data_IF_869127223280
#
_entry.id   IF_869127223280
#
_cell.length_a   1.000
_cell.length_b   1.000
_cell.length_c   1.000
_cell.angle_alpha   90.00
_cell.angle_beta   90.00
_cell.angle_gamma   90.00
#
_symmetry.space_group_name_H-M   'P 1'
#
loop_
_entity.id
_entity.type
_entity.pdbx_description
1 polymer ?
#
# COMPACT_ATOMS: atom_id res chain seq x y z
N UNK A 1 -16.71 -15.54 15.48
CA UNK A 1 -15.10 -14.36 15.99
C UNK A 1 -14.07 -14.82 14.68
N UNK A 2 -13.49 -14.11 14.65
CA UNK A 2 -12.28 -14.43 13.34
C UNK A 2 -10.82 -14.66 14.14
N UNK A 3 -10.32 -15.52 14.13
CA UNK A 3 -9.30 -15.80 15.05
C UNK A 3 -7.72 -14.59 14.22
N UNK A 4 -7.12 -14.71 15.46
CA UNK A 4 -5.94 -13.64 15.29
C UNK A 4 -5.38 -13.91 14.22
N UNK A 5 -4.10 -15.11 13.88
CA UNK A 5 -3.74 -15.88 13.24
C UNK A 5 -4.15 -15.08 11.77
N UNK A 6 -5.63 -15.63 11.82
CA UNK A 6 -6.31 -15.37 10.01
C UNK A 6 -6.73 -13.78 9.63
N UNK A 7 -6.92 -13.28 10.73
CA UNK A 7 -7.04 -12.00 10.62
C UNK A 7 -5.19 -11.69 10.19
N UNK A 8 -4.01 -11.64 10.64
CA UNK A 8 -3.19 -11.45 10.34
C UNK A 8 -2.84 -11.69 8.95
N UNK A 9 -3.05 -13.16 8.83
CA UNK A 9 -2.79 -13.65 7.29
C UNK A 9 -3.26 -12.99 5.85
N UNK A 10 -4.82 -13.11 6.54
CA UNK A 10 -5.67 -12.43 5.49
C UNK A 10 -5.09 -10.61 5.18
N UNK A 11 -4.87 -10.02 6.27
CA UNK A 11 -4.20 -8.90 5.96
C UNK A 11 -2.34 -8.96 5.51
N UNK A 12 -2.28 -9.92 5.35
CA UNK A 12 -0.81 -9.99 5.17
C UNK A 12 -0.87 -9.88 3.37
N UNK A 13 -1.96 -11.02 2.71
CA UNK A 13 -2.45 -11.29 1.65
C UNK A 13 -2.35 -10.01 0.96
N UNK A 14 -3.81 -9.27 1.72
CA UNK A 14 -4.20 -7.93 1.01
C UNK A 14 -3.31 -7.02 0.96
N UNK A 15 -2.50 -6.63 2.25
CA UNK A 15 -1.09 -6.07 1.80
C UNK A 15 -0.14 -6.22 1.03
N UNK A 16 0.44 -7.84 0.74
CA UNK A 16 1.10 -7.85 0.02
C UNK A 16 0.25 -7.24 -1.51
N UNK A 17 -0.68 -7.64 -2.13
CA UNK A 17 -1.71 -7.65 -3.14
C UNK A 17 -1.65 -5.69 -3.62
N UNK A 18 -1.95 -5.30 -2.77
CA UNK A 18 -1.97 -3.79 -2.38
C UNK A 18 -0.89 -3.12 -2.95
N UNK A 19 0.65 -3.68 -2.25
CA UNK A 19 2.08 -3.34 -2.39
C UNK A 19 2.41 -3.34 -3.82
N UNK A 20 2.24 -4.55 -4.25
CA UNK A 20 2.39 -4.47 -5.97
C UNK A 20 1.21 -4.00 -6.62
N UNK A 21 -0.23 -3.58 -6.18
CA UNK A 21 -0.53 -2.98 -7.32
C UNK A 21 -0.24 -1.53 -7.56
N UNK A 22 -0.17 -1.00 -6.19
CA UNK A 22 0.25 0.65 -5.79
C UNK A 22 1.83 0.74 -6.75
N UNK A 23 2.72 -0.46 -6.99
CA UNK A 23 4.26 -0.21 -7.47
C UNK A 23 4.02 -0.38 -8.96
N UNK A 24 3.02 -1.39 -9.96
CA UNK A 24 2.53 -1.16 -10.79
C UNK A 24 2.02 -0.09 -11.71
N UNK A 25 1.06 0.63 -10.59
CA UNK A 25 0.69 2.22 -10.64
C UNK A 25 1.78 3.28 -11.13
N UNK A 26 2.26 2.70 -9.96
CA UNK A 26 3.57 3.78 -9.94
C UNK A 26 4.48 3.61 -10.94
N UNK A 27 5.27 2.60 -11.50
CA UNK A 27 5.69 2.38 -12.92
C UNK A 27 4.85 2.93 -14.17
N UNK A 28 3.26 2.27 -14.09
CA UNK A 28 2.76 2.71 -15.36
C UNK A 28 2.56 4.69 -15.86
N UNK A 29 2.49 5.28 -14.17
CA UNK A 29 2.61 6.60 -14.48
C UNK A 29 4.03 7.07 -14.67
N UNK A 30 5.04 6.96 -13.89
CA UNK A 30 6.47 6.77 -14.65
C UNK A 30 6.77 6.88 -15.91
N UNK A 31 6.23 5.75 -16.68
CA UNK A 31 6.03 5.15 -18.38
C UNK A 31 5.29 6.45 -18.81
N UNK A 32 4.13 6.53 -18.57
CA UNK A 32 3.32 7.31 -18.97
C UNK A 32 3.41 8.76 -18.79
N UNK A 33 3.75 9.25 -17.74
CA UNK A 33 4.07 10.92 -17.43
C UNK A 33 5.28 11.34 -17.23
N UNK A 34 6.34 10.45 -17.78
CA UNK A 34 7.79 10.80 -17.37
C UNK A 34 8.44 11.49 -16.46
N UNK A 35 7.78 10.91 -15.10
CA UNK A 35 7.84 11.76 -13.92
C UNK A 35 8.53 10.47 -13.15
N UNK A 36 9.84 11.33 -12.13
CA UNK A 36 10.41 10.51 -11.53
C UNK A 36 9.81 10.21 -10.12
N UNK A 37 9.25 8.34 -10.51
CA UNK A 37 8.94 8.03 -8.92
C UNK A 37 9.25 7.78 -7.58
N UNK A 38 9.16 8.02 -6.13
CA UNK A 38 10.02 7.72 -5.56
C UNK A 38 10.48 6.45 -5.32
N UNK A 39 10.37 5.51 -5.97
CA UNK A 39 11.10 4.39 -6.49
C UNK A 39 12.52 4.80 -7.29
N UNK A 40 12.21 5.90 -8.15
CA UNK A 40 13.63 6.32 -8.53
C UNK A 40 14.44 7.28 -7.61
N UNK A 41 14.03 7.95 -6.99
CA UNK A 41 14.08 9.33 -6.14
C UNK A 41 14.87 9.06 -5.27
N UNK A 42 14.65 8.05 -4.36
CA UNK A 42 14.71 7.78 -3.08
C UNK A 42 16.23 7.59 -3.15
N UNK A 43 16.73 6.37 -4.12
CA UNK A 43 18.33 6.23 -4.38
C UNK A 43 19.30 7.80 -4.57
N UNK A 44 18.82 8.95 -5.31
CA UNK A 44 19.06 9.82 -5.45
C UNK A 44 19.68 10.48 -4.26
N UNK A 45 18.53 10.68 -3.58
CA UNK A 45 18.45 11.11 -2.71
C UNK A 45 19.23 10.92 -1.39
N UNK A 46 19.38 9.40 -1.13
CA UNK A 46 20.45 8.78 -0.15
C UNK A 46 21.89 8.45 -0.40
N UNK A 47 22.11 8.95 -1.91
CA UNK A 47 23.72 9.14 -3.04
C UNK A 47 24.09 10.14 -2.26
N UNK A 48 23.44 11.21 -1.73
CA UNK A 48 24.06 12.69 -1.53
C UNK A 48 24.79 13.04 0.01
N UNK A 49 24.24 11.52 0.47
CA UNK A 49 24.56 11.46 2.01
C UNK A 49 26.01 10.37 1.60
N UNK A 50 26.34 9.76 1.23
CA UNK A 50 27.16 8.44 1.25
C UNK A 50 28.42 9.53 0.65
N UNK A 51 29.47 9.03 1.22
CA UNK A 51 30.85 9.82 1.12
C UNK A 51 31.43 8.94 -0.10
N UNK A 52 32.05 9.80 -0.78
CA UNK A 52 32.39 9.43 -2.08
C UNK A 52 33.47 8.01 -2.01
N UNK A 53 34.18 7.96 -1.27
CA UNK A 53 35.03 6.26 -0.69
C UNK A 53 33.75 5.07 -0.88
N UNK A 54 33.17 5.16 -0.02
CA UNK A 54 32.66 3.60 -0.24
C UNK A 54 31.52 4.00 -1.19
N UNK A 55 30.72 4.89 -1.69
CA UNK A 55 30.27 5.14 -3.14
C UNK A 55 30.85 3.97 -4.06
N UNK A 56 32.13 4.45 -5.06
CA UNK A 56 33.06 4.09 -5.59
C UNK A 56 33.22 2.61 -5.22
N UNK A 57 33.32 2.22 -3.80
CA UNK A 57 33.71 0.44 -3.45
C UNK A 57 32.55 -0.30 -3.85
N UNK A 58 31.26 0.40 -3.14
CA UNK A 58 29.97 -0.69 -4.27
C UNK A 58 30.05 -0.60 -5.17
N UNK A 59 30.28 0.89 -6.07
CA UNK A 59 30.21 0.62 -7.44
C UNK A 59 31.26 -0.29 -8.08
N UNK A 60 32.23 -0.77 -7.68
CA UNK A 60 33.14 -1.70 -8.49
C UNK A 60 32.93 -2.85 -7.88
N UNK A 61 32.23 -2.95 -6.40
CA UNK A 61 31.44 -4.59 -6.13
C UNK A 61 30.47 -4.71 -7.31
N UNK A 62 29.60 -3.64 -7.19
CA UNK A 62 28.19 -4.51 -8.48
C UNK A 62 28.37 -4.48 -9.22
N UNK A 63 29.42 -4.12 -9.73
CA UNK A 63 29.69 -4.04 -11.36
C UNK A 63 29.20 -2.90 -12.13
N UNK A 64 29.40 -1.65 -11.79
CA UNK A 64 29.17 -0.11 -12.14
C UNK A 64 27.86 0.10 -11.82
N UNK A 65 27.25 1.65 -12.31
CA UNK A 65 26.34 2.31 -11.90
C UNK A 65 25.29 1.85 -12.23
N UNK A 66 25.16 1.13 -13.02
CA UNK A 66 23.46 0.36 -13.85
C UNK A 66 22.99 -0.32 -12.29
N UNK A 67 24.09 -0.85 -12.67
CA UNK A 67 24.04 -2.32 -11.43
C UNK A 67 23.40 -1.76 -9.87
N UNK A 68 24.32 -0.59 -9.30
CA UNK A 68 24.14 0.08 -8.02
C UNK A 68 22.60 0.87 -8.62
N UNK A 69 22.34 1.31 -9.81
CA UNK A 69 20.96 1.74 -9.65
C UNK A 69 19.77 0.76 -9.55
N UNK A 70 19.88 -0.04 -10.22
CA UNK A 70 18.89 -1.48 -10.28
C UNK A 70 19.15 -1.87 -9.10
N UNK A 71 19.34 -2.03 -7.93
CA UNK A 71 19.92 -2.63 -6.79
C UNK A 71 18.84 -1.21 -5.86
N UNK A 72 19.12 -0.03 -5.97
CA UNK A 72 18.62 1.31 -5.30
C UNK A 72 17.12 0.95 -6.02
N UNK A 73 16.87 0.49 -6.99
CA UNK A 73 14.99 0.98 -7.48
C UNK A 73 14.74 -0.81 -6.55
N UNK A 74 15.34 -1.77 -6.89
CA UNK A 74 14.66 -3.10 -6.61
C UNK A 74 14.84 -3.20 -4.79
N UNK A 75 15.63 -2.42 -4.19
CA UNK A 75 15.75 -2.43 -2.53
C UNK A 75 14.15 -1.34 -2.32
N UNK A 76 13.82 -0.28 -2.85
CA UNK A 76 12.74 0.70 -3.09
C UNK A 76 11.46 -0.49 -3.02
N UNK A 77 11.17 -1.65 -4.23
CA UNK A 77 10.53 -1.89 -4.45
C UNK A 77 9.87 -3.11 -3.53
N UNK A 78 11.21 -4.03 -2.98
CA UNK A 78 10.74 -4.73 -1.79
C UNK A 78 10.84 -4.28 -0.51
N UNK A 79 11.42 -3.12 -0.20
CA UNK A 79 10.97 -1.99 1.07
C UNK A 79 9.51 -1.32 0.98
N UNK A 80 9.17 -1.35 0.36
CA UNK A 80 7.30 -0.82 -0.53
C UNK A 80 6.58 -2.51 -0.15
N UNK A 81 6.89 -3.28 -0.80
CA UNK A 81 5.95 -4.86 -0.56
C UNK A 81 5.79 -5.01 0.94
N UNK A 82 7.16 -4.51 1.51
CA UNK A 82 7.40 -5.29 2.56
C UNK A 82 6.29 -4.35 3.82
N UNK A 83 6.99 -2.96 3.69
CA UNK A 83 6.00 -2.70 4.26
C UNK A 83 3.64 -2.54 3.92
N UNK A 84 3.90 -2.81 2.72
CA UNK A 84 2.26 -3.12 2.53
C UNK A 84 1.93 -4.03 2.97
N UNK A 85 2.77 -5.04 3.41
CA UNK A 85 2.87 -6.39 3.96
C UNK A 85 2.45 -6.05 5.57
N UNK A 86 3.11 -5.73 5.92
CA UNK A 86 3.14 -4.75 7.38
C UNK A 86 1.77 -4.22 7.80
N UNK A 87 1.89 -3.25 7.25
CA UNK A 87 0.50 -2.84 7.22
C UNK A 87 -0.76 -3.40 6.80
N UNK A 88 -0.82 -4.34 6.15
CA UNK A 88 -2.07 -5.57 6.43
C UNK A 88 -2.00 -5.83 7.10
N UNK A 89 -1.28 -6.28 7.83
CA UNK A 89 -1.17 -7.46 9.07
C UNK A 89 -1.89 -6.40 9.67
N UNK A 90 -1.18 -5.46 10.10
CA UNK A 90 -1.55 -4.19 11.08
C UNK A 90 -2.90 -4.16 11.26
N UNK A 91 -3.86 -3.60 9.84
CA UNK A 91 -4.66 -3.20 9.85
C UNK A 91 -6.09 -4.47 9.76
N UNK A 92 -5.52 -5.51 9.52
CA UNK A 92 -6.50 -6.95 9.91
C UNK A 92 -6.69 -7.11 11.47
N UNK A 93 -5.40 -6.86 11.97
CA UNK A 93 -5.63 -7.05 13.66
C UNK A 93 -6.50 -5.63 13.73
N UNK A 94 -5.87 -4.50 13.43
CA UNK A 94 -7.28 -3.73 13.73
C UNK A 94 -8.68 -3.89 13.73
N UNK A 95 -8.97 -4.20 12.31
CA UNK A 95 -10.76 -4.41 11.88
C UNK A 95 -10.54 -5.23 12.98
N UNK A 96 -10.35 -6.29 13.17
CA UNK A 96 -10.42 -7.70 14.01
C UNK A 96 -10.73 -7.23 15.49
N UNK A 97 -10.41 -6.27 15.78
CA UNK A 97 -10.57 -5.42 17.51
C UNK A 97 -11.54 -4.65 17.39
N UNK A 98 -11.82 -3.78 16.08
CA UNK A 98 -12.73 -2.68 15.90
C UNK A 98 -13.72 -2.65 15.26
N UNK A 99 -14.06 -3.92 14.34
CA UNK A 99 -15.33 -4.04 13.59
C UNK A 99 -14.57 -3.27 12.23
N UNK A 100 -15.65 -2.47 12.39
CA UNK A 100 -15.60 -1.65 10.88
C UNK A 100 -14.36 -0.15 11.35
N UNK A 101 -13.61 0.26 10.15
CA UNK A 101 -12.96 0.85 10.12
C UNK A 101 -13.32 2.06 9.41
N UNK A 102 -14.04 3.05 9.55
CA UNK A 102 -14.85 4.13 8.15
C UNK A 102 -13.19 4.41 7.63
N UNK A 103 -13.95 4.76 6.36
CA UNK A 103 -13.10 5.22 5.15
C UNK A 103 -12.28 6.80 5.39
N UNK A 104 -12.36 7.55 6.55
CA UNK A 104 -11.53 8.87 6.82
C UNK A 104 -10.77 8.02 7.57
N UNK A 105 -10.56 7.31 8.15
CA UNK A 105 -9.17 6.72 8.87
C UNK A 105 -8.29 5.84 8.27
N UNK A 106 -8.56 5.72 7.23
CA UNK A 106 -8.38 4.20 6.13
C UNK A 106 -7.55 5.27 5.31
N UNK A 107 -7.87 6.63 5.04
CA UNK A 107 -7.63 7.56 3.75
C UNK A 107 -6.71 8.02 4.52
N UNK A 108 -7.19 8.59 5.71
CA UNK A 108 -5.68 9.15 6.63
C UNK A 108 -4.58 8.98 6.53
N UNK A 109 -4.88 7.40 7.23
CA UNK A 109 -3.47 6.97 7.51
C UNK A 109 -2.82 6.08 6.23
N UNK A 110 -3.60 5.26 5.34
CA UNK A 110 -2.47 4.85 4.12
C UNK A 110 -2.51 6.02 2.75
N UNK A 111 -3.39 7.20 2.74
CA UNK A 111 -3.34 8.06 1.96
C UNK A 111 -2.49 9.55 2.02
N UNK A 112 -2.91 10.00 3.25
CA UNK A 112 -2.95 11.37 3.06
C UNK A 112 -1.50 11.41 4.07
N UNK A 113 -1.16 10.83 5.17
CA UNK A 113 -0.08 10.50 5.96
C UNK A 113 1.03 9.75 4.74
N UNK A 114 1.18 9.28 3.87
CA UNK A 114 2.37 8.73 3.32
C UNK A 114 2.47 9.74 2.74
N UNK A 115 1.63 10.60 1.56
CA UNK A 115 1.51 11.49 0.87
C UNK A 115 2.08 12.88 1.92
N UNK A 116 1.94 13.41 2.95
CA UNK A 116 2.72 14.45 3.69
C UNK A 116 3.75 13.87 3.78
N UNK A 117 4.37 12.69 4.29
CA UNK A 117 5.56 12.10 4.66
C UNK A 117 6.46 12.07 3.29
N UNK A 118 6.02 11.70 1.95
CA UNK A 118 6.60 11.83 0.66
C UNK A 118 6.87 13.50 0.48
N UNK A 119 5.78 14.18 0.39
CA UNK A 119 5.80 15.63 0.22
C UNK A 119 6.86 16.64 0.83
N UNK A 120 7.00 16.31 2.27
CA UNK A 120 7.84 16.75 3.11
C UNK A 120 9.48 15.93 2.80
N UNK A 121 9.47 14.97 2.81
CA UNK A 121 10.64 14.48 2.49
C UNK A 121 11.43 14.36 1.37
N UNK A 122 10.63 14.53 0.36
CA UNK A 122 11.13 14.60 -1.18
C UNK A 122 10.81 15.64 -2.01
N UNK A 123 10.27 17.18 -1.08
CA UNK A 123 10.57 17.81 -1.83
C UNK A 123 11.71 18.41 -2.92
N UNK A 124 12.61 18.84 -2.57
CA UNK A 124 13.79 19.13 -3.07
C UNK A 124 13.72 18.58 -4.53
N UNK A 125 13.78 17.16 -4.62
CA UNK A 125 13.20 16.17 -5.80
C UNK A 125 12.38 15.90 -6.65
N UNK A 126 11.11 16.05 -5.99
CA UNK A 126 9.95 15.91 -6.35
C UNK A 126 9.19 16.69 -7.53
N UNK A 127 10.48 17.93 -8.11
CA UNK A 127 10.36 18.55 -9.39
C UNK A 127 11.03 17.58 -10.77
N UNK A 128 11.71 16.42 -10.21
CA UNK A 128 12.15 15.72 -11.59
C UNK A 128 11.50 15.47 -12.01
N UNK A 129 11.56 15.89 -13.38
CA UNK A 129 10.80 15.43 -14.72
C UNK A 129 11.57 14.71 -15.89
N UNK A 130 11.16 13.73 -16.31
CA UNK A 130 11.95 13.47 -17.45
C UNK A 130 11.66 14.12 -19.15
N UNK A 131 10.63 14.59 -19.25
CA UNK A 131 10.44 15.13 -20.39
C UNK A 131 10.59 16.95 -20.34
N UNK A 132 11.10 17.10 -19.46
CA UNK A 132 11.53 18.65 -19.19
C UNK A 132 10.55 19.56 -18.96
N UNK A 133 9.24 19.41 -18.46
CA UNK A 133 8.38 20.05 -17.88
C UNK A 133 8.88 20.95 -16.97
N UNK A 134 8.18 22.33 -16.33
CA UNK A 134 8.64 23.32 -15.41
C UNK A 134 8.29 22.43 -14.23
N UNK A 135 9.80 23.03 -13.19
CA UNK A 135 9.71 22.21 -12.18
C UNK A 135 8.03 22.49 -11.02
N UNK A 136 7.42 23.17 -10.85
CA UNK A 136 6.58 23.57 -10.22
C UNK A 136 5.25 22.65 -10.88
N UNK A 137 4.83 22.30 -12.17
CA UNK A 137 3.90 21.36 -12.54
C UNK A 137 4.43 20.23 -12.69
N UNK A 138 5.59 19.82 -13.02
CA UNK A 138 6.44 18.25 -12.28
C UNK A 138 5.97 18.50 -10.86
N UNK A 139 5.95 18.85 -10.03
CA UNK A 139 6.16 18.40 -8.59
C UNK A 139 4.78 18.34 -8.60
N UNK A 140 3.60 19.49 -9.02
CA UNK A 140 2.04 18.99 -8.99
C UNK A 140 1.92 17.79 -9.36
N UNK A 141 2.04 17.18 -10.14
CA UNK A 141 2.30 15.89 -11.34
C UNK A 141 2.11 14.82 -10.56
N UNK A 142 3.32 14.81 -9.88
CA UNK A 142 4.06 13.88 -9.24
C UNK A 142 3.01 13.75 -8.00
N UNK A 143 2.80 14.77 -7.32
CA UNK A 143 1.86 14.66 -6.31
C UNK A 143 0.97 13.91 -6.47
N UNK A 144 0.24 14.00 -7.64
CA UNK A 144 -0.83 13.87 -7.95
C UNK A 144 -1.20 12.33 -8.03
N UNK A 145 0.21 11.59 -8.66
CA UNK A 145 0.46 10.31 -9.11
C UNK A 145 0.85 9.74 -7.91
N UNK A 146 1.51 9.97 -7.00
CA UNK A 146 1.65 9.64 -5.60
C UNK A 146 0.22 9.26 -4.72
N UNK A 147 -0.98 10.69 -5.01
CA UNK A 147 -1.85 10.65 -4.60
C UNK A 147 -2.83 9.07 -5.15
N UNK A 148 -2.81 9.12 -6.00
CA UNK A 148 -3.30 8.02 -7.27
C UNK A 148 -3.10 6.54 -6.55
N UNK A 149 -1.72 6.75 -6.50
CA UNK A 149 -0.79 5.18 -6.02
C UNK A 149 -1.55 4.94 -4.86
N UNK A 150 -1.38 6.26 -3.56
CA UNK A 150 -1.67 5.68 -2.55
C UNK A 150 -3.35 5.18 -2.30
N UNK A 151 -3.61 5.88 -2.81
CA UNK A 151 -5.61 5.46 -2.94
C UNK A 151 -5.40 4.65 -3.46
N UNK A 152 -5.21 4.03 -4.94
CA UNK A 152 -4.88 2.51 -5.21
C UNK A 152 -5.01 1.72 -4.13
N UNK A 153 -3.72 1.79 -3.61
CA UNK A 153 -3.06 0.64 -1.78
C UNK A 153 -4.40 0.77 -1.15
N UNK A 154 -5.17 1.72 -0.94
CA UNK A 154 -5.85 1.91 0.17
C UNK A 154 -7.16 1.16 -0.48
N UNK A 155 -7.46 1.20 -1.64
CA UNK A 155 -8.64 0.56 -2.02
C UNK A 155 -8.72 -1.03 -2.18
N UNK A 156 -7.15 -1.26 -2.80
CA UNK A 156 -6.89 -2.87 -3.19
C UNK A 156 -7.10 -3.89 -1.44
N UNK A 157 -6.32 -2.65 -0.72
CA UNK A 157 -5.81 -3.47 0.86
C UNK A 157 -7.33 -4.09 1.45
N UNK A 158 -8.25 -2.96 1.46
CA UNK A 158 -10.04 -2.42 1.84
C UNK A 158 -10.15 -3.85 1.63
N UNK A 159 -9.97 -3.47 0.19
CA UNK A 159 -11.65 -4.67 -0.61
C UNK A 159 -10.54 -6.01 -0.39
N UNK A 160 -9.14 -5.81 -0.42
CA UNK A 160 -8.97 -7.48 -1.23
C UNK A 160 -9.40 -8.03 0.71
N UNK A 161 -9.13 -7.28 1.68
CA UNK A 161 -9.34 -7.56 3.04
C UNK A 161 -10.63 -8.31 2.75
N UNK A 162 -11.69 -7.43 2.50
CA UNK A 162 -13.26 -7.71 2.78
C UNK A 162 -13.59 -8.85 2.03
N UNK A 163 -12.79 -9.29 0.61
CA UNK A 163 -12.84 -9.78 -0.03
C UNK A 163 -12.62 -11.59 0.86
N UNK A 164 -11.32 -11.59 1.31
CA UNK A 164 -10.96 -12.86 1.56
C UNK A 164 -11.72 -13.17 2.72
N UNK A 165 -12.22 -12.45 3.51
CA UNK A 165 -13.14 -12.04 4.85
C UNK A 165 -14.56 -12.39 4.68
N UNK A 166 -15.37 -11.84 4.01
CA UNK A 166 -16.32 -12.61 3.66
C UNK A 166 -16.58 -14.06 2.94
N UNK A 167 -15.34 -14.08 2.15
CA UNK A 167 -15.82 -15.60 1.74
C UNK A 167 -15.20 -16.95 2.99
N UNK A 168 -14.64 -16.08 4.06
CA UNK A 168 -14.47 -17.18 5.01
C UNK A 168 -16.12 -17.26 5.76
N UNK A 169 -16.71 -16.33 5.37
CA UNK A 169 -17.90 -16.23 6.87
C UNK A 169 -19.07 -17.38 5.87
N UNK A 170 -19.14 -16.95 4.59
CA UNK A 170 -20.12 -17.75 3.49
C UNK A 170 -19.94 -19.41 3.50
N UNK A 171 -18.66 -19.88 4.21
CA UNK A 171 -18.22 -21.44 4.15
C UNK A 171 -18.38 -21.81 5.61
N UNK A 172 -18.76 -20.76 6.51
CA UNK A 172 -19.31 -21.70 7.60
C UNK A 172 -20.74 -21.16 8.42
N UNK A 173 -21.40 -20.62 7.50
CA UNK A 173 -22.64 -20.62 7.62
C UNK A 173 -23.42 -22.01 7.60
N UNK A 174 -23.48 -22.46 8.72
CA UNK A 174 -24.31 -23.90 8.04
C UNK A 174 -25.79 -23.51 7.76
N UNK A 175 -26.00 -24.48 7.03
CA UNK A 175 -27.62 -23.92 6.73
C UNK A 175 -28.63 -23.45 7.69
N UNK A 176 -29.38 -22.39 7.60
CA UNK A 176 -30.38 -22.28 8.21
C UNK A 176 -31.00 -22.95 8.85
N UNK A 177 -30.65 -23.19 10.21
CA UNK A 177 -32.07 -24.25 10.78
C UNK A 177 -33.13 -23.19 10.85
N UNK A 178 -34.20 -24.07 10.08
CA UNK A 178 -35.70 -23.08 9.99
C UNK A 178 -36.01 -23.65 11.16
N UNK A 179 -35.70 -23.36 12.55
CA UNK A 179 -36.67 -22.47 13.84
C UNK A 179 -37.45 -21.39 13.58
N UNK A 180 -39.24 -21.94 13.01
CA UNK A 180 -40.11 -21.17 13.59
C UNK A 180 -39.90 -21.02 14.64
N UNK A 181 -39.53 -19.07 14.66
CA UNK A 181 -40.19 -18.29 16.20
C UNK A 181 -41.34 -18.77 15.80
N UNK A 182 -42.33 -19.94 16.24
CA UNK A 182 -43.21 -20.46 17.47
C UNK A 182 -43.26 -19.10 18.73
N UNK A 183 -44.12 -17.89 18.14
CA UNK A 183 -44.61 -17.01 19.32
C UNK A 183 -44.91 -17.45 19.83
N UNK A 184 -44.86 -17.03 21.50
CA UNK A 184 -45.48 -17.91 22.52
C UNK A 184 -47.05 -17.36 22.58
N UNK A 185 -47.60 -16.78 21.75
CA UNK A 185 -48.91 -16.60 21.62
C UNK A 185 -49.71 -16.80 20.76
N UNK A 186 -49.46 -18.04 20.32
CA UNK A 186 -50.49 -19.25 19.89
C UNK A 186 -51.40 -20.05 20.22
N UNK A 187 -51.22 -20.09 21.47
CA UNK A 187 -51.64 -21.39 22.70
C UNK A 187 -53.00 -20.55 23.27
N UNK A 188 -53.51 -18.89 22.84
CA UNK A 188 -55.28 -18.96 23.83
C UNK A 188 -56.18 -18.52 22.34
N UNK A 189 -55.63 -19.60 21.29
CA UNK A 189 -57.60 -19.39 20.16
C UNK A 189 -56.81 -20.49 19.40
N UNK A 190 -57.59 -21.82 20.24
CA UNK A 190 -57.52 -22.94 19.74
C UNK A 190 -57.82 -24.33 20.61
#
# INVERSE_FOLDING_TARGET
MMSRSKAALCGLYAGLVAGVAMTLAMLLLAWLFQIATPLVILGDRLSVFISPKPFFWIMGHVGGYNHLKQLGVGSSIFGQILVGAIGGIVFGLVRRKRGDVGYRWTFLIFVALPLAISAILLWPVLGTHYGGMPIDAARLITLLGLAISFLLFERVLVLGFDFLTSHGQKKTAAPPEFTPHLGRRAFLFG
#
